data_IF_938860951037
#
_entry.id   IF_938860951037
#
_cell.length_a   1.000
_cell.length_b   1.000
_cell.length_c   1.000
_cell.angle_alpha   90.00
_cell.angle_beta   90.00
_cell.angle_gamma   90.00
#
_symmetry.space_group_name_H-M   'P 1'
#
loop_
_entity.id
_entity.type
_entity.pdbx_description
1 polymer ?
#
# COMPACT_ATOMS: atom_id res chain seq x y z
N UNK A 1 15.10 -14.83 -15.63
CA UNK A 1 13.76 -15.24 -15.55
C UNK A 1 12.88 -14.73 -14.74
N UNK A 2 11.51 -14.58 -15.29
CA UNK A 2 10.22 -13.77 -14.26
C UNK A 2 10.13 -13.96 -12.91
N UNK A 3 10.72 -14.67 -12.64
CA UNK A 3 10.01 -14.96 -11.15
C UNK A 3 11.16 -14.10 -10.07
N UNK A 4 12.98 -14.22 -10.45
CA UNK A 4 13.97 -14.16 -10.00
C UNK A 4 13.42 -12.32 -9.91
N UNK A 5 13.19 -11.73 -10.97
CA UNK A 5 13.10 -10.48 -11.45
C UNK A 5 11.83 -9.84 -10.40
N UNK A 6 10.32 -11.01 -9.76
CA UNK A 6 9.51 -10.44 -8.79
C UNK A 6 9.90 -10.79 -7.20
N UNK A 7 10.74 -11.70 -7.19
CA UNK A 7 11.62 -12.14 -5.78
C UNK A 7 12.56 -10.91 -5.45
N UNK A 8 13.26 -10.14 -6.83
CA UNK A 8 13.85 -9.12 -5.82
C UNK A 8 13.69 -8.19 -5.72
N UNK A 9 11.96 -7.75 -6.62
CA UNK A 9 11.20 -6.50 -5.91
C UNK A 9 10.88 -7.00 -4.53
N UNK A 10 9.86 -8.14 -4.13
CA UNK A 10 9.34 -7.87 -3.20
C UNK A 10 10.35 -8.21 -1.50
N UNK A 11 11.58 -8.50 -2.08
CA UNK A 11 12.73 -8.38 -1.00
C UNK A 11 13.10 -6.72 -0.56
N UNK A 12 12.37 -5.55 -2.11
CA UNK A 12 12.77 -4.32 -1.35
C UNK A 12 11.59 -3.62 -0.67
N UNK A 13 10.34 -4.12 -0.68
CA UNK A 13 9.60 -3.93 0.39
C UNK A 13 9.70 -4.26 1.59
N UNK A 14 9.57 -3.30 2.32
CA UNK A 14 9.47 -3.57 4.31
C UNK A 14 8.62 -4.90 4.58
N UNK A 15 6.99 -4.68 4.12
CA UNK A 15 6.33 -5.74 4.18
C UNK A 15 6.57 -7.70 3.58
N UNK A 16 7.81 -7.35 2.83
CA UNK A 16 8.63 -8.48 2.15
C UNK A 16 7.27 -9.45 1.26
N UNK A 17 6.43 -8.84 0.42
CA UNK A 17 5.10 -9.13 -0.47
C UNK A 17 4.59 -7.89 -0.75
N UNK A 18 4.12 -8.49 -2.33
CA UNK A 18 2.63 -7.40 -2.69
C UNK A 18 1.60 -7.11 -2.02
N UNK A 19 1.33 -6.09 -1.91
CA UNK A 19 -0.30 -6.16 -1.88
C UNK A 19 -1.01 -6.84 -2.52
N UNK A 20 -2.57 -7.07 -1.84
CA UNK A 20 -3.55 -7.53 -2.84
C UNK A 20 -4.38 -6.36 -3.23
N UNK A 21 -5.77 -6.72 -4.03
CA UNK A 21 -6.72 -5.63 -4.56
C UNK A 21 -7.53 -5.60 -3.67
N UNK A 22 -7.64 -6.81 -2.62
CA UNK A 22 -8.83 -6.53 -1.24
C UNK A 22 -8.07 -5.67 -0.41
N UNK A 23 -7.19 -5.59 -0.03
CA UNK A 23 -6.62 -4.61 1.02
C UNK A 23 -6.32 -3.30 0.52
N UNK A 24 -6.03 -2.85 -0.81
CA UNK A 24 -6.62 -1.89 -1.41
C UNK A 24 -7.58 -1.36 -1.36
N UNK A 25 -8.59 -1.92 -1.35
CA UNK A 25 -9.98 -2.15 -1.51
C UNK A 25 -10.69 -1.65 -0.01
N UNK A 26 -10.29 -2.10 0.34
CA UNK A 26 -10.43 -2.24 1.76
C UNK A 26 -9.72 -0.32 2.56
N UNK A 27 -8.71 -0.13 2.26
CA UNK A 27 -8.51 1.13 2.24
C UNK A 27 -9.30 2.31 1.69
N UNK A 28 -10.05 1.95 0.36
CA UNK A 28 -10.59 2.96 -0.44
C UNK A 28 -11.92 2.85 0.35
N UNK A 29 -12.75 1.66 0.91
CA UNK A 29 -13.85 1.56 1.60
C UNK A 29 -13.73 1.74 2.82
N UNK A 30 -12.77 2.14 4.02
CA UNK A 30 -12.46 2.51 4.88
C UNK A 30 -13.26 4.51 4.43
N UNK A 31 -11.91 5.04 3.65
CA UNK A 31 -11.89 6.22 3.31
C UNK A 31 -13.35 6.79 2.58
N UNK A 32 -14.25 5.96 1.85
CA UNK A 32 -15.31 5.89 1.93
C UNK A 32 -16.72 6.29 3.16
N UNK A 33 -16.16 5.83 4.65
CA UNK A 33 -17.00 5.32 5.44
C UNK A 33 -17.77 6.44 6.44
N UNK A 34 -18.22 6.58 7.34
CA UNK A 34 -18.36 7.56 7.64
C UNK A 34 -17.05 7.87 9.12
N UNK A 35 -16.16 7.14 8.96
CA UNK A 35 -15.58 6.57 10.30
C UNK A 35 -14.01 7.73 9.82
N UNK A 36 -14.22 8.09 8.34
CA UNK A 36 -12.81 9.42 7.64
C UNK A 36 -13.65 10.34 7.49
N UNK A 37 -15.00 10.66 8.21
CA UNK A 37 -15.47 12.12 7.96
C UNK A 37 -14.81 13.43 7.86
N UNK A 38 -13.23 12.95 8.75
CA UNK A 38 -12.52 14.73 9.21
C UNK A 38 -11.47 14.32 8.04
N UNK A 39 -11.38 13.10 7.43
CA UNK A 39 -9.92 12.98 6.26
C UNK A 39 -9.71 13.35 5.01
N UNK A 40 -9.34 14.90 4.22
CA UNK A 40 -9.83 15.01 3.10
C UNK A 40 -8.36 15.28 2.82
N UNK A 41 -8.09 15.90 1.16
CA UNK A 41 -7.36 15.90 0.82
C UNK A 41 -5.48 15.31 0.90
N UNK A 42 -5.42 14.39 1.96
CA UNK A 42 -4.39 13.23 2.06
C UNK A 42 -4.03 12.40 0.56
N UNK A 43 -2.87 12.25 0.96
CA UNK A 43 -2.38 11.11 0.08
C UNK A 43 -2.31 10.11 0.79
N UNK A 44 -2.81 8.75 1.13
CA UNK A 44 -2.54 7.62 1.55
C UNK A 44 -2.02 6.68 0.95
N UNK A 45 -0.79 6.53 1.16
CA UNK A 45 0.33 5.96 0.54
C UNK A 45 0.00 4.07 1.35
N UNK A 46 -0.22 3.16 0.22
CA UNK A 46 -0.04 1.47 0.22
C UNK A 46 0.54 0.95 -0.58
N UNK A 47 2.14 0.68 0.15
CA UNK A 47 2.83 0.50 -0.55
C UNK A 47 3.85 -0.33 0.13
N UNK A 48 3.56 -0.94 1.17
CA UNK A 48 3.94 -1.80 2.44
C UNK A 48 4.97 -0.82 3.03
N UNK A 49 5.59 0.06 2.72
CA UNK A 49 7.08 0.86 3.12
C UNK A 49 8.18 1.17 2.44
N UNK A 50 7.37 0.82 0.76
CA UNK A 50 8.84 0.88 -0.18
C UNK A 50 9.64 1.99 -0.13
N UNK A 51 8.63 3.12 -0.05
CA UNK A 51 9.13 4.59 0.14
C UNK A 51 9.15 4.87 1.51
N UNK A 52 10.71 5.26 0.79
CA UNK A 52 11.66 5.81 2.75
C UNK A 52 11.55 6.86 2.99
N UNK A 53 10.82 8.11 2.62
CA UNK A 53 10.99 9.31 2.68
C UNK A 53 10.10 9.37 4.16
N UNK A 54 10.19 10.62 4.12
CA UNK A 54 9.19 10.81 6.44
C UNK A 54 7.96 11.16 6.06
N UNK A 55 7.91 12.16 4.73
CA UNK A 55 6.40 12.65 3.82
C UNK A 55 6.28 13.09 2.81
#
# INVERSE_FOLDING_TARGET
PLEAVMDARRKNIPAQRFGTAEEFGAICAFLCSTHAAYMTGQNVLADGGAFPGTF
#
